data_IF_212972011250
#
_entry.id   IF_212972011250
#
_cell.length_a   1.000
_cell.length_b   1.000
_cell.length_c   1.000
_cell.angle_alpha   90.00
_cell.angle_beta   90.00
_cell.angle_gamma   90.00
#
_symmetry.space_group_name_H-M   'P 1'
#
loop_
_entity.id
_entity.type
_entity.pdbx_description
1 polymer ?
#
# COMPACT_ATOMS: atom_id res chain seq x y z
N UNK A 1 -39.28 14.19 5.64
CA UNK A 1 -38.52 14.88 4.90
C UNK A 1 -37.14 14.66 4.02
N UNK A 2 -36.54 14.99 3.19
CA UNK A 2 -35.29 14.69 2.76
C UNK A 2 -34.34 15.76 4.04
N UNK A 3 -33.16 15.24 4.39
CA UNK A 3 -32.22 16.08 5.08
C UNK A 3 -31.03 15.86 4.90
N UNK A 4 -29.98 17.00 4.24
CA UNK A 4 -28.88 16.90 4.02
C UNK A 4 -27.65 17.03 5.31
N UNK A 5 -27.09 15.99 5.24
CA UNK A 5 -26.34 15.79 6.32
C UNK A 5 -24.53 15.76 5.84
N UNK A 6 -23.65 16.41 6.53
CA UNK A 6 -22.40 16.51 7.03
C UNK A 6 -21.14 16.75 8.15
N UNK A 7 -20.51 16.29 8.63
CA UNK A 7 -19.96 16.19 9.76
C UNK A 7 -18.40 16.71 9.05
N UNK A 8 -18.25 17.22 10.16
CA UNK A 8 -16.55 17.62 10.58
C UNK A 8 -16.16 16.90 11.69
N UNK A 9 -15.40 16.55 11.82
CA UNK A 9 -13.97 15.84 13.00
C UNK A 9 -12.49 15.99 12.87
N UNK A 10 -12.14 15.71 13.69
CA UNK A 10 -10.63 16.04 13.75
C UNK A 10 -9.81 14.39 13.44
N UNK A 11 -8.73 14.60 13.09
CA UNK A 11 -7.50 13.89 12.35
C UNK A 11 -6.49 13.51 13.23
N UNK A 12 -5.72 12.35 13.47
CA UNK A 12 -4.75 12.08 13.79
C UNK A 12 -3.42 11.50 12.91
N UNK A 13 -2.45 12.45 13.20
CA UNK A 13 -1.52 11.27 12.25
C UNK A 13 -0.84 10.54 13.52
N UNK A 14 -0.28 9.61 12.80
CA UNK A 14 0.50 8.35 13.43
C UNK A 14 1.51 7.81 12.03
N UNK A 15 2.52 7.50 12.52
CA UNK A 15 3.63 6.56 11.55
C UNK A 15 3.48 7.03 10.53
N UNK A 16 3.25 8.47 10.21
CA UNK A 16 3.67 9.42 8.48
C UNK A 16 1.62 8.78 8.46
N UNK A 17 1.07 8.03 8.72
CA UNK A 17 -0.27 8.03 8.06
C UNK A 17 -1.56 8.85 8.71
N UNK A 18 -2.18 8.91 8.60
CA UNK A 18 -3.35 9.74 8.89
C UNK A 18 -4.56 8.84 8.94
N UNK A 19 -4.95 8.98 10.65
CA UNK A 19 -6.26 8.24 10.63
C UNK A 19 -7.47 9.26 10.75
N UNK A 20 -7.96 9.00 10.12
CA UNK A 20 -9.39 9.39 9.34
C UNK A 20 -10.80 8.77 10.47
N UNK A 21 -10.59 7.38 10.93
CA UNK A 21 -11.43 6.55 11.06
C UNK A 21 -12.37 7.70 13.15
N UNK A 22 -13.62 6.98 13.15
CA UNK A 22 -13.76 7.27 14.86
C UNK A 22 -13.31 6.36 15.69
N UNK A 23 -12.54 5.52 15.44
CA UNK A 23 -12.58 4.41 15.60
C UNK A 23 -10.51 4.24 16.54
N UNK A 24 -10.65 5.61 15.72
CA UNK A 24 -9.37 6.34 16.40
C UNK A 24 -9.41 7.10 18.20
N UNK A 25 -8.81 6.54 18.64
CA UNK A 25 -9.31 7.10 20.55
C UNK A 25 -9.05 9.07 20.58
N UNK A 26 -8.13 9.28 19.88
CA UNK A 26 -7.85 10.75 19.63
C UNK A 26 -9.13 11.77 18.55
N UNK A 27 -9.57 11.09 17.75
CA UNK A 27 -10.28 11.72 17.00
C UNK A 27 -11.53 11.73 17.41
N UNK A 28 -12.31 13.36 17.18
CA UNK A 28 -13.50 13.69 18.01
C UNK A 28 -14.74 14.09 16.70
N UNK A 29 -15.92 13.97 16.93
CA UNK A 29 -16.81 14.26 16.27
C UNK A 29 -16.55 16.01 16.40
N UNK A 30 -16.97 17.01 15.92
CA UNK A 30 -16.70 18.36 16.35
C UNK A 30 -17.93 19.45 16.17
N UNK A 31 -18.21 18.93 14.47
CA UNK A 31 -19.68 19.46 14.11
C UNK A 31 -20.62 18.65 13.88
N UNK A 32 -21.83 18.65 13.56
CA UNK A 32 -22.63 18.18 12.26
C UNK A 32 -23.67 18.89 11.79
N UNK A 33 -23.51 18.85 10.67
CA UNK A 33 -24.68 19.63 10.01
C UNK A 33 -25.97 19.35 9.30
N UNK A 34 -26.91 20.16 9.50
CA UNK A 34 -28.42 19.27 8.87
C UNK A 34 -28.80 20.65 7.88
N UNK A 35 -29.38 20.34 6.73
CA UNK A 35 -30.13 20.96 5.76
C UNK A 35 -31.12 20.32 5.20
N UNK A 36 -32.30 20.71 5.90
CA UNK A 36 -34.01 20.29 5.78
C UNK A 36 -33.98 20.72 3.93
N UNK A 37 -35.30 20.25 3.07
CA UNK A 37 -35.70 20.30 1.85
C UNK A 37 -36.12 21.83 2.08
N UNK A 38 -37.09 22.18 3.42
CA UNK A 38 -37.54 23.71 3.35
C UNK A 38 -36.56 24.64 3.57
N UNK A 39 -35.19 24.34 3.44
CA UNK A 39 -34.54 25.68 3.43
C UNK A 39 -33.60 25.31 4.97
N UNK A 40 -34.59 24.76 5.65
CA UNK A 40 -34.24 24.99 7.22
C UNK A 40 -32.80 24.50 7.70
N UNK A 41 -31.81 25.19 8.25
CA UNK A 41 -30.50 24.52 8.98
C UNK A 41 -30.53 24.56 10.19
N UNK A 42 -29.49 23.16 10.49
CA UNK A 42 -28.80 23.14 12.02
C UNK A 42 -27.65 22.89 11.86
N UNK A 43 -26.68 23.46 12.79
CA UNK A 43 -25.71 23.55 13.15
C UNK A 43 -25.46 22.85 14.38
N UNK A 44 -25.31 21.84 14.91
CA UNK A 44 -24.59 20.75 16.31
C UNK A 44 -23.55 21.36 16.25
N UNK A 45 -23.18 21.72 17.55
CA UNK A 45 -21.81 21.68 17.90
C UNK A 45 -21.88 21.31 18.96
N UNK A 46 -20.58 19.89 18.81
CA UNK A 46 -20.49 18.25 19.64
C UNK A 46 -19.56 18.48 20.86
N UNK A 47 -18.78 19.76 21.17
CA UNK A 47 -18.40 20.45 21.99
C UNK A 47 -19.24 20.69 23.34
N UNK A 48 -20.86 20.76 23.17
CA UNK A 48 -21.58 21.69 23.71
C UNK A 48 -23.16 20.01 23.83
N UNK A 49 -23.78 20.13 24.96
CA UNK A 49 -24.69 18.86 25.12
C UNK A 49 -26.22 19.19 24.15
N UNK A 50 -25.99 19.63 23.16
CA UNK A 50 -26.89 19.80 22.22
C UNK A 50 -26.99 18.66 21.39
N UNK A 51 -26.81 17.15 21.82
CA UNK A 51 -27.06 16.06 20.86
C UNK A 51 -28.76 15.62 20.87
N UNK A 52 -29.55 16.04 21.84
CA UNK A 52 -30.78 15.74 22.12
C UNK A 52 -31.19 15.98 20.47
N UNK A 53 -31.12 17.41 20.29
CA UNK A 53 -31.77 17.94 19.08
C UNK A 53 -31.88 17.53 17.47
N UNK A 54 -30.11 16.85 17.57
CA UNK A 54 -29.57 16.35 16.63
C UNK A 54 -30.48 15.11 16.21
N UNK A 55 -30.84 14.21 17.68
CA UNK A 55 -31.66 12.78 16.93
C UNK A 55 -32.65 13.27 16.55
N UNK A 56 -33.14 13.84 17.18
CA UNK A 56 -35.13 14.74 16.92
C UNK A 56 -34.96 15.18 15.22
N UNK A 57 -34.23 15.91 14.77
CA UNK A 57 -33.87 16.11 13.59
C UNK A 57 -33.29 14.99 12.42
N UNK A 58 -32.97 13.95 12.87
CA UNK A 58 -32.48 12.29 12.60
C UNK A 58 -33.59 11.61 12.28
N UNK A 59 -34.62 11.86 13.25
CA UNK A 59 -35.71 10.62 13.38
C UNK A 59 -37.03 11.38 12.58
N UNK A 60 -36.77 12.49 12.14
CA UNK A 60 -37.89 13.38 11.03
C UNK A 60 -37.45 12.73 9.52
N UNK A 61 -36.65 12.67 9.23
CA UNK A 61 -35.53 11.94 8.03
C UNK A 61 -36.36 11.30 7.23
N UNK A 62 -36.79 11.02 6.58
CA UNK A 62 -37.12 9.74 5.58
C UNK A 62 -36.10 9.10 4.19
N UNK A 63 -34.94 10.64 4.49
CA UNK A 63 -33.80 9.86 3.26
C UNK A 63 -32.72 10.91 3.76
N UNK A 64 -31.22 10.50 4.25
CA UNK A 64 -30.25 11.13 4.39
C UNK A 64 -29.62 10.73 3.07
N UNK A 65 -29.11 12.66 2.47
CA UNK A 65 -28.83 12.90 1.45
C UNK A 65 -26.75 13.21 2.01
N UNK A 66 -25.96 12.72 1.92
CA UNK A 66 -24.57 13.22 1.40
C UNK A 66 -23.79 12.70 0.70
N UNK A 67 -22.23 13.15 0.87
CA UNK A 67 -21.33 12.90 0.02
C UNK A 67 -20.51 12.21 0.40
N UNK A 68 -20.55 11.00 0.44
CA UNK A 68 -19.53 9.81 1.01
C UNK A 68 -20.29 9.73 2.45
N UNK A 69 -22.04 9.36 2.10
CA UNK A 69 -22.90 9.78 3.51
C UNK A 69 -22.28 8.25 4.45
N UNK A 70 -21.36 7.36 4.22
CA UNK A 70 -21.30 6.32 5.08
C UNK A 70 -20.09 6.96 5.75
N UNK A 71 -19.65 7.34 5.44
CA UNK A 71 -18.88 8.28 6.64
C UNK A 71 -19.10 9.42 7.51
N UNK A 72 -20.38 9.49 7.28
CA UNK A 72 -20.80 10.64 8.26
C UNK A 72 -21.12 9.66 9.59
N UNK A 73 -22.18 8.70 8.76
CA UNK A 73 -23.00 7.48 9.72
C UNK A 73 -21.98 6.98 10.06
N UNK A 74 -21.36 6.66 9.93
CA UNK A 74 -19.93 5.88 11.01
C UNK A 74 -19.60 6.79 12.13
N UNK A 75 -19.81 7.93 12.02
CA UNK A 75 -19.10 9.31 12.81
C UNK A 75 -20.34 9.10 13.53
N UNK A 76 -21.67 9.08 13.42
CA UNK A 76 -23.20 9.12 13.52
C UNK A 76 -23.17 8.29 14.68
N UNK A 77 -23.35 7.27 14.49
CA UNK A 77 -23.41 5.93 15.22
C UNK A 77 -22.23 5.65 15.88
N UNK A 78 -20.92 5.88 15.68
CA UNK A 78 -20.08 5.46 17.12
C UNK A 78 -20.08 6.84 18.35
N UNK A 79 -20.53 7.98 17.85
CA UNK A 79 -21.36 8.90 18.50
C UNK A 79 -22.70 8.45 19.19
N UNK A 80 -22.98 7.58 19.10
CA UNK A 80 -24.69 7.31 19.71
C UNK A 80 -26.04 7.32 18.79
N UNK A 81 -25.89 8.32 17.83
CA UNK A 81 -27.03 8.34 17.23
C UNK A 81 -27.16 7.66 16.20
N UNK A 82 -29.18 6.99 16.11
CA UNK A 82 -29.31 6.23 15.25
C UNK A 82 -29.89 6.64 13.91
N UNK A 83 -29.96 6.68 12.89
CA UNK A 83 -30.42 6.44 11.59
C UNK A 83 -30.52 4.61 10.82
N UNK A 84 -31.47 4.30 10.34
CA UNK A 84 -32.06 3.15 9.76
C UNK A 84 -32.52 3.42 8.47
N UNK A 85 -33.03 4.85 7.98
CA UNK A 85 -33.89 5.26 6.89
C UNK A 85 -32.80 5.09 5.85
N UNK A 86 -33.25 5.42 4.61
CA UNK A 86 -32.99 5.53 3.40
C UNK A 86 -31.75 6.33 3.55
N UNK A 87 -30.82 5.89 2.12
CA UNK A 87 -29.57 7.28 1.74
C UNK A 87 -29.61 7.61 0.36
N UNK A 88 -28.95 8.37 0.36
CA UNK A 88 -28.13 8.84 -1.16
C UNK A 88 -27.37 9.69 -1.41
N UNK A 89 -26.46 8.79 -1.48
CA UNK A 89 -25.18 9.12 -1.59
C UNK A 89 -24.45 10.05 -2.81
N UNK A 90 -24.20 11.08 -2.80
CA UNK A 90 -24.37 12.09 -4.11
C UNK A 90 -23.14 11.80 -5.04
N UNK A 91 -21.98 10.78 -4.14
CA UNK A 91 -20.51 10.41 -5.24
C UNK A 91 -20.82 9.27 -5.82
N UNK A 92 -21.74 8.19 -5.08
CA UNK A 92 -21.81 6.75 -5.56
C UNK A 92 -22.89 6.94 -6.77
N UNK A 93 -23.99 7.99 -6.56
CA UNK A 93 -25.03 8.50 -7.67
C UNK A 93 -24.11 8.92 -9.02
N UNK A 94 -22.94 9.97 -8.37
CA UNK A 94 -22.42 10.32 -9.93
C UNK A 94 -21.65 9.54 -10.26
N UNK A 95 -20.51 8.39 -9.73
CA UNK A 95 -20.06 7.70 -9.65
C UNK A 95 -20.87 6.66 -10.78
N UNK A 96 -22.21 6.09 -10.67
CA UNK A 96 -22.61 5.15 -11.40
C UNK A 96 -23.23 5.92 -12.40
N UNK A 97 -23.57 7.09 -12.42
CA UNK A 97 -23.71 8.59 -14.08
C UNK A 97 -22.99 8.78 -14.76
N UNK A 98 -21.12 8.42 -14.20
CA UNK A 98 -19.90 8.41 -15.26
C UNK A 98 -19.69 7.30 -16.11
N UNK A 99 -20.88 6.18 -15.71
CA UNK A 99 -20.62 4.47 -16.48
C UNK A 99 -19.16 4.44 -16.79
N UNK A 100 -17.99 4.74 -16.20
CA UNK A 100 -16.77 4.22 -16.10
C UNK A 100 -15.80 5.12 -16.87
N UNK A 101 -16.04 6.44 -17.17
CA UNK A 101 -15.29 7.39 -17.33
C UNK A 101 -14.80 8.65 -15.88
N UNK A 102 -14.35 7.52 -15.25
CA UNK A 102 -13.58 7.84 -14.46
C UNK A 102 -12.99 9.37 -14.07
N UNK A 103 -13.81 10.21 -13.89
CA UNK A 103 -13.83 11.49 -13.69
C UNK A 103 -13.72 11.75 -11.87
N UNK A 104 -13.13 12.95 -11.81
CA UNK A 104 -13.06 13.00 -10.00
C UNK A 104 -14.21 13.46 -9.60
N UNK A 105 -14.52 12.32 -8.31
CA UNK A 105 -15.80 12.26 -7.69
C UNK A 105 -15.91 13.36 -6.27
N UNK A 106 -15.13 14.54 -5.86
CA UNK A 106 -14.92 15.18 -4.94
C UNK A 106 -16.27 16.11 -5.18
N UNK A 107 -16.45 16.91 -4.22
CA UNK A 107 -17.68 17.65 -3.77
C UNK A 107 -17.55 19.00 -4.99
N UNK A 108 -16.22 18.93 -4.70
CA UNK A 108 -15.60 20.68 -5.40
C UNK A 108 -15.88 20.34 -6.92
N UNK A 109 -15.42 19.13 -7.55
CA UNK A 109 -14.89 18.44 -8.88
C UNK A 109 -16.60 18.54 -9.37
N UNK A 110 -17.74 17.60 -8.36
CA UNK A 110 -18.94 17.48 -9.08
C UNK A 110 -19.82 19.30 -9.03
N UNK A 111 -18.91 19.90 -7.76
CA UNK A 111 -19.69 21.50 -7.85
C UNK A 111 -19.55 22.40 -8.94
N UNK A 112 -17.91 22.35 -10.10
CA UNK A 112 -17.81 22.89 -10.83
C UNK A 112 -18.26 21.88 -12.60
N UNK A 113 -18.51 20.50 -12.30
CA UNK A 113 -19.33 19.73 -13.25
C UNK A 113 -20.43 20.19 -14.04
N UNK A 114 -21.09 19.93 -12.53
CA UNK A 114 -23.02 20.45 -12.30
C UNK A 114 -23.37 21.89 -12.59
N UNK A 115 -21.87 22.78 -12.59
CA UNK A 115 -22.16 24.39 -12.44
C UNK A 115 -22.87 24.62 -11.00
N UNK A 116 -22.55 24.17 -9.77
CA UNK A 116 -23.74 24.59 -8.68
C UNK A 116 -23.36 25.96 -8.15
N UNK A 117 -24.34 26.59 -8.16
CA UNK A 117 -24.86 28.32 -7.33
C UNK A 117 -23.57 27.89 -6.06
N UNK A 118 -23.55 27.39 -5.09
CA UNK A 118 -22.58 27.07 -4.25
C UNK A 118 -21.41 26.35 -4.51
N UNK A 119 -20.25 26.76 -5.01
CA UNK A 119 -19.15 26.41 -5.28
C UNK A 119 -18.51 26.37 -3.65
N UNK A 120 -17.84 24.78 -3.92
CA UNK A 120 -17.01 24.82 -2.49
C UNK A 120 -15.83 25.34 -2.73
N UNK A 121 -15.12 26.24 -2.06
CA UNK A 121 -14.80 27.07 -1.68
C UNK A 121 -13.05 26.05 -0.17
N UNK A 122 -12.35 25.74 -0.62
CA UNK A 122 -11.65 25.54 0.48
C UNK A 122 -10.73 26.35 1.22
N UNK A 123 -11.64 27.16 2.17
CA UNK A 123 -11.42 28.16 2.58
C UNK A 123 -10.49 27.93 4.02
N UNK A 124 -10.18 26.65 4.43
CA UNK A 124 -9.49 25.96 5.58
C UNK A 124 -8.75 25.39 5.07
N UNK A 125 -8.29 25.75 4.14
CA UNK A 125 -6.66 24.80 3.77
C UNK A 125 -5.48 25.53 4.24
N UNK A 126 -5.84 27.05 4.73
CA UNK A 126 -4.36 27.38 5.01
C UNK A 126 -4.30 26.83 6.66
N UNK A 127 -5.40 26.86 7.41
CA UNK A 127 -5.17 26.51 8.56
C UNK A 127 -4.40 24.65 8.55
N UNK A 128 -5.02 23.78 7.84
CA UNK A 128 -4.37 22.70 7.73
C UNK A 128 -2.41 22.81 6.64
N UNK A 129 -2.78 23.92 5.92
CA UNK A 129 -1.26 23.78 5.74
C UNK A 129 -0.32 24.52 7.24
N UNK A 130 -0.74 25.06 8.06
CA UNK A 130 -0.12 25.57 9.56
C UNK A 130 -0.24 24.13 10.51
N UNK A 131 -0.67 22.98 9.84
CA UNK A 131 -0.88 21.89 10.75
C UNK A 131 -1.61 22.06 11.68
N UNK A 132 -3.30 22.85 11.67
CA UNK A 132 -4.03 23.51 12.50
C UNK A 132 -5.01 22.33 12.20
N UNK A 133 -5.32 21.47 13.15
CA UNK A 133 -6.73 20.59 13.03
C UNK A 133 -8.24 21.42 13.24
N UNK A 134 -8.95 20.45 12.83
CA UNK A 134 -10.11 21.02 12.98
C UNK A 134 -10.59 21.96 14.43
N UNK A 135 -10.22 20.94 15.46
CA UNK A 135 -10.62 21.53 16.63
C UNK A 135 -9.92 22.36 16.97
N UNK A 136 -8.95 23.09 16.17
CA UNK A 136 -8.58 24.25 16.15
C UNK A 136 -8.65 25.43 15.73
N UNK A 137 -9.45 25.48 14.66
CA UNK A 137 -10.45 26.11 13.54
C UNK A 137 -11.18 27.22 14.31
N UNK A 138 -11.84 28.43 14.40
CA UNK A 138 -12.80 29.19 14.59
C UNK A 138 -14.25 28.49 14.50
N UNK A 139 -14.82 28.56 15.58
CA UNK A 139 -16.56 27.71 14.91
C UNK A 139 -17.31 28.16 13.98
N UNK A 140 -17.16 29.83 13.88
CA UNK A 140 -18.02 30.38 12.88
C UNK A 140 -17.64 30.13 11.79
N UNK A 141 -16.24 30.17 11.20
CA UNK A 141 -15.53 29.96 10.23
C UNK A 141 -15.58 28.44 9.51
N UNK A 142 -15.84 27.28 10.74
CA UNK A 142 -16.20 26.09 10.31
C UNK A 142 -17.78 26.09 9.91
N UNK A 143 -18.74 26.59 10.89
CA UNK A 143 -20.00 26.88 10.35
C UNK A 143 -20.39 27.10 8.85
N UNK A 144 -19.40 27.97 8.55
CA UNK A 144 -20.10 28.60 7.04
C UNK A 144 -19.56 27.46 6.55
N UNK A 145 -17.95 27.20 6.56
CA UNK A 145 -17.74 26.19 5.78
C UNK A 145 -18.61 24.43 5.30
N UNK A 146 -19.29 24.38 7.07
CA UNK A 146 -20.41 23.46 6.80
C UNK A 146 -21.48 23.67 6.28
N UNK A 147 -22.19 24.81 6.52
CA UNK A 147 -22.89 25.19 5.32
C UNK A 147 -23.04 25.45 3.73
N UNK A 148 -21.76 25.73 3.57
CA UNK A 148 -21.53 25.77 1.85
C UNK A 148 -21.89 24.40 1.31
N UNK A 149 -20.82 23.14 2.05
CA UNK A 149 -20.60 22.17 1.98
C UNK A 149 -22.36 21.29 2.07
N UNK A 150 -23.43 21.85 3.12
CA UNK A 150 -24.48 21.17 2.80
C UNK A 150 -25.03 21.97 1.92
N UNK A 151 -25.11 22.90 1.62
CA UNK A 151 -25.68 23.68 0.13
C UNK A 151 -25.33 23.12 -0.97
N UNK A 152 -24.05 22.88 -1.59
CA UNK A 152 -23.68 22.47 -2.30
C UNK A 152 -24.32 20.89 -2.41
N UNK A 153 -23.75 19.88 -1.83
CA UNK A 153 -24.98 18.68 -1.51
C UNK A 153 -25.81 18.67 -2.10
N UNK A 154 -26.48 19.56 -1.34
CA UNK A 154 -28.12 19.65 -1.55
C UNK A 154 -28.21 20.11 -3.14
N UNK A 155 -27.74 20.88 -4.01
CA UNK A 155 -27.45 20.99 -4.71
C UNK A 155 -27.29 20.11 -5.79
N UNK A 156 -26.10 19.46 -5.51
CA UNK A 156 -25.69 18.36 -6.52
C UNK A 156 -26.53 17.33 -6.39
N UNK A 157 -27.69 16.76 -5.26
CA UNK A 157 -28.24 15.83 -5.39
C UNK A 157 -29.48 16.11 -6.06
N UNK A 158 -30.23 17.51 -6.24
CA UNK A 158 -31.19 17.33 -6.69
C UNK A 158 -30.82 17.39 -8.55
N UNK A 159 -29.64 17.72 -8.83
CA UNK A 159 -28.97 18.09 -10.73
C UNK A 159 -28.72 16.22 -10.71
N UNK A 160 -28.36 15.36 -9.52
CA UNK A 160 -28.43 14.24 -9.95
C UNK A 160 -29.53 13.10 -9.98
N UNK A 161 -30.37 13.89 -9.41
CA UNK A 161 -31.64 13.34 -9.13
C UNK A 161 -32.11 13.41 -10.48
N UNK A 162 -32.36 14.40 -10.94
CA UNK A 162 -32.92 15.08 -12.02
C UNK A 162 -32.89 14.45 -13.43
N UNK A 163 -31.56 14.13 -13.35
CA UNK A 163 -30.94 13.90 -14.80
C UNK A 163 -31.12 11.73 -14.54
N UNK A 164 -30.86 11.31 -13.41
CA UNK A 164 -31.42 9.91 -12.81
C UNK A 164 -33.00 9.78 -13.40
N UNK A 165 -33.61 10.64 -13.74
CA UNK A 165 -34.74 10.13 -13.88
C UNK A 165 -35.30 10.76 -15.36
N UNK A 166 -34.33 10.94 -15.81
CA UNK A 166 -34.16 11.05 -17.64
C UNK A 166 -34.49 10.13 -18.15
N UNK A 167 -34.98 9.51 -19.50
CA UNK A 167 -35.21 8.58 -20.41
C UNK A 167 -33.89 8.10 -20.63
N UNK A 168 -32.80 8.46 -20.51
CA UNK A 168 -31.34 8.17 -20.74
C UNK A 168 -30.46 7.41 -19.43
N UNK A 169 -31.14 7.86 -18.29
CA UNK A 169 -30.45 7.53 -16.94
C UNK A 169 -31.49 6.59 -16.07
N UNK A 170 -32.72 6.36 -16.66
CA UNK A 170 -33.44 6.03 -15.55
C UNK A 170 -33.42 4.73 -14.82
N UNK A 171 -32.92 3.86 -16.13
CA UNK A 171 -32.25 1.89 -15.32
C UNK A 171 -31.24 2.69 -14.15
N UNK A 172 -30.27 3.46 -14.24
CA UNK A 172 -29.51 3.41 -13.24
C UNK A 172 -30.20 3.96 -12.07
N UNK A 173 -31.33 4.61 -11.82
CA UNK A 173 -31.85 4.62 -10.19
C UNK A 173 -31.94 3.12 -9.62
N UNK A 174 -32.42 2.35 -9.89
CA UNK A 174 -31.91 1.02 -9.06
C UNK A 174 -30.81 0.75 -9.07
N UNK A 175 -29.59 0.91 -9.31
CA UNK A 175 -28.26 0.61 -9.29
C UNK A 175 -27.71 1.53 -8.39
N UNK A 176 -28.63 3.01 -8.02
CA UNK A 176 -27.83 3.79 -7.39
C UNK A 176 -28.27 3.28 -5.42
N UNK A 177 -29.73 3.08 -6.00
CA UNK A 177 -30.60 2.77 -4.45
C UNK A 177 -29.66 1.23 -4.39
N UNK A 178 -29.41 0.61 -4.96
CA UNK A 178 -28.77 -0.78 -4.69
C UNK A 178 -27.29 -0.55 -4.13
N UNK A 179 -26.49 0.54 -4.79
CA UNK A 179 -25.38 0.65 -4.05
C UNK A 179 -25.42 1.80 -3.05
N UNK A 180 -26.41 2.59 -2.58
CA UNK A 180 -26.52 2.63 -1.34
C UNK A 180 -26.39 2.23 -0.31
N UNK A 181 -27.71 0.95 -0.53
CA UNK A 181 -27.48 0.16 0.53
C UNK A 181 -26.82 -0.81 0.76
N UNK A 182 -25.88 -1.51 0.04
CA UNK A 182 -24.88 -1.78 -0.21
C UNK A 182 -23.59 -0.90 0.87
N UNK A 183 -23.33 0.46 0.19
CA UNK A 183 -22.57 1.31 1.07
C UNK A 183 -22.81 1.37 2.64
N UNK A 184 -24.05 1.49 2.99
CA UNK A 184 -24.73 1.04 4.56
C UNK A 184 -24.15 0.24 5.05
N UNK A 185 -24.31 -1.10 4.06
CA UNK A 185 -23.84 -2.01 5.09
C UNK A 185 -22.88 -2.57 5.02
N UNK A 186 -21.48 -2.06 4.28
CA UNK A 186 -20.00 -1.94 4.14
C UNK A 186 -19.69 -1.13 5.39
N UNK A 187 -20.37 0.17 5.71
CA UNK A 187 -20.20 0.89 6.82
C UNK A 187 -20.10 0.50 8.11
N UNK A 188 -21.71 -0.36 8.31
CA UNK A 188 -21.89 -1.23 9.45
C UNK A 188 -20.76 -2.56 9.30
N UNK A 189 -20.58 -2.85 8.29
CA UNK A 189 -19.28 -4.20 8.61
C UNK A 189 -18.20 -2.95 8.68
N UNK A 190 -18.06 -2.21 8.60
CA UNK A 190 -16.79 -1.37 8.76
C UNK A 190 -16.52 -0.72 10.33
N UNK A 191 -17.63 -0.50 10.92
CA UNK A 191 -18.29 -0.27 12.58
C UNK A 191 -17.75 -1.58 13.55
N UNK A 192 -18.79 -2.54 12.73
CA UNK A 192 -18.80 -3.65 14.08
C UNK A 192 -16.89 -4.48 13.91
N UNK A 193 -16.55 -4.39 12.52
CA UNK A 193 -14.99 -4.94 12.72
C UNK A 193 -14.71 -6.42 12.73
N UNK A 194 -14.24 -6.71 12.55
CA UNK A 194 -13.55 -8.06 12.64
C UNK A 194 -12.86 -8.54 13.39
N UNK A 195 -13.53 -9.72 14.68
CA UNK A 195 -12.69 -10.49 15.77
C UNK A 195 -11.28 -10.71 15.23
N UNK A 196 -9.96 -10.28 16.07
CA UNK A 196 -8.91 -10.79 15.69
C UNK A 196 -8.25 -11.97 17.07
N UNK A 197 -8.18 -13.28 16.68
CA UNK A 197 -7.31 -13.81 17.91
C UNK A 197 -6.18 -14.25 17.75
N UNK A 198 -6.06 -12.99 18.88
CA UNK A 198 -4.11 -12.80 18.56
C UNK A 198 -3.33 -14.11 19.00
N UNK A 199 -4.32 -15.40 20.02
CA UNK A 199 -2.90 -16.07 20.06
C UNK A 199 -2.88 -17.01 18.55
N UNK A 200 -4.82 -17.03 17.99
CA UNK A 200 -3.97 -17.64 16.64
C UNK A 200 -3.35 -17.21 15.65
N UNK A 201 -3.02 -15.67 15.51
CA UNK A 201 -2.12 -15.15 15.04
C UNK A 201 -0.55 -15.29 15.32
N UNK A 202 -0.46 -15.44 16.54
CA UNK A 202 1.42 -15.27 16.77
C UNK A 202 1.13 -16.97 16.50
N UNK A 203 0.64 -17.78 16.64
CA UNK A 203 0.77 -19.23 16.24
C UNK A 203 1.00 -19.51 14.58
N UNK A 204 0.23 -18.81 13.78
CA UNK A 204 0.54 -18.77 12.29
C UNK A 204 2.23 -17.80 11.70
N UNK A 205 2.34 -16.96 12.47
CA UNK A 205 3.60 -16.12 12.51
C UNK A 205 4.58 -16.86 12.88
N UNK A 206 4.38 -17.93 14.05
CA UNK A 206 5.98 -18.68 14.05
C UNK A 206 5.94 -20.00 13.09
N UNK A 207 4.31 -20.06 12.99
CA UNK A 207 4.69 -21.62 11.48
C UNK A 207 5.23 -21.03 10.44
N UNK A 208 4.70 -19.60 9.84
CA UNK A 208 5.46 -19.46 8.84
C UNK A 208 6.70 -18.26 8.86
N UNK A 209 7.23 -18.07 10.16
CA UNK A 209 8.76 -17.88 10.06
C UNK A 209 9.64 -19.39 10.67
N UNK A 210 9.24 -20.21 10.78
CA UNK A 210 9.71 -21.74 10.48
C UNK A 210 10.03 -22.25 9.07
N UNK A 211 8.70 -22.46 8.67
CA UNK A 211 8.87 -22.04 7.14
C UNK A 211 9.69 -21.48 6.66
N UNK A 212 9.64 -20.14 6.37
CA UNK A 212 10.75 -19.05 6.22
C UNK A 212 11.92 -19.72 6.27
N UNK A 213 12.05 -19.67 7.58
CA UNK A 213 13.81 -19.74 7.86
C UNK A 213 14.29 -21.37 7.02
N UNK A 214 13.79 -22.00 7.17
CA UNK A 214 13.27 -23.70 6.40
C UNK A 214 14.28 -23.38 4.93
N UNK A 215 13.34 -22.23 4.31
CA UNK A 215 12.99 -22.40 2.73
C UNK A 215 14.38 -21.75 2.67
N UNK A 216 14.79 -20.68 3.41
CA UNK A 216 15.82 -19.96 3.21
C UNK A 216 17.11 -20.71 3.38
N UNK A 217 16.92 -21.65 4.48
CA UNK A 217 18.26 -22.10 4.27
C UNK A 217 18.47 -23.61 2.94
N UNK A 218 17.65 -23.72 2.65
CA UNK A 218 17.38 -24.53 1.52
C UNK A 218 18.22 -23.93 0.10
N UNK A 219 17.57 -22.24 -0.04
CA UNK A 219 17.71 -21.93 -1.11
C UNK A 219 19.20 -21.47 -1.17
N UNK A 220 19.58 -21.11 0.50
CA UNK A 220 21.73 -20.60 0.05
C UNK A 220 22.34 -21.50 -0.22
N UNK A 221 22.17 -22.94 0.45
CA UNK A 221 22.73 -24.28 -0.15
C UNK A 221 22.61 -24.61 -1.33
N UNK A 222 21.03 -24.38 -2.41
CA UNK A 222 21.13 -24.34 -3.57
C UNK A 222 21.81 -23.55 -4.49
N UNK A 223 22.02 -22.34 -3.96
CA UNK A 223 22.45 -21.15 -4.20
C UNK A 223 24.16 -20.99 -3.81
N UNK A 224 24.79 -21.56 -3.24
CA UNK A 224 26.12 -22.25 -3.22
C UNK A 224 26.75 -23.04 -4.34
N UNK A 225 25.68 -24.15 -4.33
CA UNK A 225 25.68 -25.37 -4.97
C UNK A 225 25.72 -24.09 -6.83
N UNK A 226 24.80 -23.94 -6.84
CA UNK A 226 24.59 -23.00 -8.72
C UNK A 226 25.56 -21.73 -8.44
N UNK A 227 26.23 -21.39 -7.61
CA UNK A 227 26.88 -20.12 -7.77
C UNK A 227 28.08 -19.77 -7.39
N UNK A 228 28.36 -21.23 -6.63
CA UNK A 228 29.85 -21.07 -6.13
C UNK A 228 29.41 -20.27 -4.87
N UNK A 229 30.62 -19.60 -4.29
CA UNK A 229 31.03 -18.32 -3.22
C UNK A 229 30.19 -17.38 -3.64
N UNK A 230 29.67 -16.64 -4.41
CA UNK A 230 29.30 -15.98 -5.27
C UNK A 230 28.01 -15.44 -3.96
N UNK A 231 28.20 -14.44 -3.31
CA UNK A 231 27.42 -13.90 -2.40
C UNK A 231 25.68 -13.16 -2.73
N UNK A 232 24.49 -13.95 -2.86
CA UNK A 232 23.65 -13.98 -3.71
C UNK A 232 22.72 -13.51 -2.75
N UNK A 233 22.17 -12.15 -3.39
CA UNK A 233 20.53 -12.27 -2.14
C UNK A 233 19.25 -12.11 -2.87
N UNK A 234 18.68 -13.14 -1.80
CA UNK A 234 17.74 -14.22 -2.52
C UNK A 234 16.52 -12.89 -2.38
N UNK A 235 16.29 -11.86 -2.17
CA UNK A 235 15.48 -10.49 -1.96
C UNK A 235 15.47 -9.64 -3.23
N UNK A 236 16.64 -9.51 -3.75
CA UNK A 236 17.05 -9.29 -5.46
C UNK A 236 16.25 -9.78 -6.45
N UNK A 237 15.46 -9.34 -7.04
CA UNK A 237 14.86 -9.93 -8.32
C UNK A 237 16.11 -9.62 -9.19
N UNK A 238 16.87 -9.11 -8.98
CA UNK A 238 17.78 -8.97 -10.28
C UNK A 238 18.99 -9.83 -10.11
N UNK A 239 19.77 -9.79 -8.41
CA UNK A 239 20.67 -11.26 -8.52
C UNK A 239 19.64 -12.15 -8.40
N UNK A 240 18.31 -13.09 -8.40
CA UNK A 240 17.77 -14.04 -9.00
C UNK A 240 17.74 -14.18 -10.42
N UNK A 241 17.62 -12.93 -11.29
CA UNK A 241 17.89 -13.17 -12.76
C UNK A 241 19.86 -14.09 -12.77
N UNK A 242 20.44 -13.28 -12.24
CA UNK A 242 21.48 -14.31 -12.49
C UNK A 242 21.41 -15.48 -12.04
N UNK A 243 20.87 -16.22 -11.15
CA UNK A 243 21.05 -17.38 -10.66
C UNK A 243 20.11 -18.60 -12.12
N UNK A 244 18.94 -17.55 -12.64
CA UNK A 244 18.05 -18.57 -12.79
C UNK A 244 18.51 -18.37 -14.41
N UNK A 245 18.53 -17.37 -15.27
CA UNK A 245 18.84 -17.41 -16.52
C UNK A 245 20.65 -17.52 -16.55
N UNK A 246 21.93 -17.38 -15.62
CA UNK A 246 23.29 -17.54 -15.83
C UNK A 246 23.53 -16.59 -16.88
N UNK A 247 23.41 -15.13 -16.51
CA UNK A 247 23.50 -14.26 -17.71
C UNK A 247 23.77 -12.86 -16.61
N UNK A 248 24.78 -12.45 -17.07
CA UNK A 248 25.24 -10.78 -16.55
C UNK A 248 23.74 -9.55 -16.75
N UNK A 249 23.58 -9.01 -16.08
CA UNK A 249 22.71 -7.96 -16.39
C UNK A 249 23.81 -6.74 -17.48
N UNK A 250 23.45 -5.98 -18.23
CA UNK A 250 23.47 -5.20 -19.41
C UNK A 250 24.44 -4.48 -18.69
N UNK A 251 24.38 -3.94 -18.09
CA UNK A 251 25.47 -2.93 -17.48
C UNK A 251 26.21 -3.78 -16.44
N UNK A 252 27.24 -4.33 -17.19
CA UNK A 252 28.89 -5.07 -16.89
C UNK A 252 29.45 -4.54 -15.75
N UNK A 253 29.32 -3.11 -15.53
CA UNK A 253 30.16 -2.11 -14.67
C UNK A 253 29.56 -2.67 -13.28
N UNK A 254 28.01 -2.44 -12.94
CA UNK A 254 27.46 -2.61 -12.01
C UNK A 254 27.57 -4.50 -11.16
N UNK A 255 27.69 -5.26 -12.42
CA UNK A 255 27.99 -6.65 -12.13
C UNK A 255 29.38 -6.77 -11.17
N UNK A 256 30.34 -6.00 -12.16
CA UNK A 256 31.55 -5.92 -11.48
C UNK A 256 31.89 -5.35 -10.41
N UNK A 257 31.02 -4.36 -10.10
CA UNK A 257 31.00 -3.42 -8.53
C UNK A 257 29.97 -4.37 -7.69
N UNK A 258 29.14 -4.90 -7.82
CA UNK A 258 28.58 -6.31 -6.83
C UNK A 258 29.49 -7.19 -6.72
N UNK A 259 30.53 -7.28 -7.25
CA UNK A 259 31.43 -8.68 -6.94
C UNK A 259 33.04 -8.28 -6.88
N UNK A 260 33.26 -8.29 -5.56
CA UNK A 260 35.03 -8.00 -6.11
C UNK A 260 35.81 -9.02 -6.78
N UNK A 261 35.79 -9.10 -8.07
CA UNK A 261 36.57 -10.18 -8.52
C UNK A 261 38.00 -9.88 -7.80
N UNK A 262 38.83 -11.57 -7.67
CA UNK A 262 40.55 -11.67 -7.50
C UNK A 262 40.94 -11.03 -9.20
N UNK A 263 41.17 -10.19 -9.45
CA UNK A 263 41.59 -10.27 -10.98
C UNK A 263 42.70 -9.03 -10.44
N UNK A 264 43.82 -8.56 -11.26
CA UNK A 264 44.35 -7.57 -11.72
C UNK A 264 43.64 -6.58 -12.21
N UNK A 265 43.77 -5.16 -11.92
CA UNK A 265 43.26 -4.26 -12.61
C UNK A 265 42.84 -4.11 -14.23
N UNK A 266 44.17 -4.82 -14.68
CA UNK A 266 44.42 -5.12 -16.14
C UNK A 266 43.34 -5.85 -16.77
N UNK A 267 43.42 -7.22 -16.36
CA UNK A 267 42.43 -8.20 -15.76
C UNK A 267 40.68 -8.46 -15.81
N UNK A 268 40.86 -7.06 -14.75
CA UNK A 268 39.31 -6.42 -14.46
C UNK A 268 38.90 -5.64 -15.58
N UNK A 269 39.33 -4.89 -16.37
CA UNK A 269 39.23 -3.97 -17.71
C UNK A 269 39.13 -4.63 -18.54
N UNK A 270 39.99 -6.19 -19.05
CA UNK A 270 40.02 -7.18 -20.21
C UNK A 270 38.29 -8.15 -19.99
N UNK A 271 38.32 -8.67 -18.70
CA UNK A 271 36.57 -9.05 -18.57
C UNK A 271 35.79 -7.91 -18.82
N UNK A 272 35.64 -6.85 -18.31
CA UNK A 272 34.57 -6.06 -18.93
C UNK A 272 34.52 -5.90 -20.74
N UNK A 273 36.21 -5.59 -20.93
CA UNK A 273 35.59 -5.95 -22.61
C UNK A 273 35.28 -7.35 -23.37
N UNK A 274 35.76 -8.00 -23.15
CA UNK A 274 35.50 -9.32 -23.25
C UNK A 274 34.24 -9.69 -22.90
N UNK A 275 32.94 -9.90 -23.89
CA UNK A 275 31.44 -9.61 -24.35
C UNK A 275 30.81 -11.02 -23.40
N UNK A 276 31.77 -11.30 -22.58
CA UNK A 276 30.89 -13.04 -21.66
C UNK A 276 30.21 -12.49 -20.91
N UNK A 277 28.51 -12.77 -21.92
CA UNK A 277 27.24 -12.59 -20.65
C UNK A 277 26.70 -13.73 -19.80
N UNK A 278 27.80 -14.66 -19.92
CA UNK A 278 27.93 -16.06 -19.28
C UNK A 278 28.61 -15.35 -17.43
N UNK A 279 27.41 -15.55 -16.22
CA UNK A 279 28.11 -15.99 -15.16
C UNK A 279 28.73 -16.72 -14.99
N UNK A 280 30.06 -17.49 -14.53
CA UNK A 280 30.78 -18.18 -13.22
C UNK A 280 30.15 -18.79 -12.39
N UNK A 281 30.61 -19.68 -11.77
CA UNK A 281 30.90 -19.99 -10.56
C UNK A 281 32.02 -19.72 -10.03
N UNK A 282 32.08 -19.28 -8.74
CA UNK A 282 33.28 -18.52 -7.91
C UNK A 282 33.89 -19.50 -6.82
N UNK A 283 35.48 -18.72 -6.80
CA UNK A 283 35.34 -19.25 -5.49
C UNK A 283 35.71 -18.16 -4.90
N UNK A 284 35.87 -18.23 -3.19
CA UNK A 284 36.23 -17.23 -2.34
C UNK A 284 37.72 -17.03 -1.91
N UNK A 285 38.64 -15.99 -2.06
CA UNK A 285 39.73 -15.79 -1.52
C UNK A 285 39.86 -15.02 -0.64
N UNK A 286 40.47 -15.23 0.49
CA UNK A 286 40.23 -14.60 1.88
C UNK A 286 41.22 -13.08 1.13
N UNK A 287 40.69 -11.96 1.64
CA UNK A 287 41.60 -10.48 1.12
C UNK A 287 42.68 -10.34 2.19
N UNK A 288 43.81 -10.55 2.02
CA UNK A 288 45.14 -10.01 2.38
C UNK A 288 45.47 -8.70 3.02
N UNK A 289 44.28 -7.91 3.13
CA UNK A 289 44.61 -6.26 3.17
C UNK A 289 44.32 -5.83 4.64
N UNK A 290 42.99 -6.97 4.40
CA UNK A 290 42.06 -7.27 5.68
C UNK A 290 41.74 -8.55 6.76
N UNK A 291 42.44 -9.44 6.26
CA UNK A 291 42.59 -11.05 6.58
C UNK A 291 41.17 -11.11 7.05
N UNK A 292 40.25 -11.06 5.78
CA UNK A 292 39.03 -11.61 5.88
C UNK A 292 37.93 -11.02 6.93
N UNK A 293 38.34 -9.52 7.72
CA UNK A 293 37.41 -8.75 8.05
C UNK A 293 36.64 -7.86 7.21
N UNK A 294 37.15 -7.88 6.65
CA UNK A 294 36.51 -6.53 5.55
C UNK A 294 36.40 -4.97 5.72
N UNK A 295 37.27 -4.89 7.05
CA UNK A 295 37.45 -3.81 7.50
C UNK A 295 39.18 -3.55 8.04
N UNK A 296 39.73 -2.64 8.39
CA UNK A 296 40.90 -1.55 8.41
C UNK A 296 40.93 -0.89 9.41
N UNK A 297 41.31 -1.07 10.02
CA UNK A 297 42.23 0.00 11.16
C UNK A 297 43.57 1.37 10.54
N UNK A 298 42.99 1.73 10.48
CA UNK A 298 44.36 2.65 9.68
C UNK A 298 44.59 3.44 11.52
N UNK A 299 45.82 3.87 11.25
CA UNK A 299 46.41 4.59 12.00
C UNK A 299 47.28 5.90 11.63
N UNK A 300 47.02 6.79 12.91
CA UNK A 300 47.27 8.28 12.80
C UNK A 300 48.76 8.09 12.64
N UNK A 301 49.56 9.28 12.06
CA UNK A 301 50.91 9.60 11.89
C UNK A 301 51.93 9.67 13.56
N UNK A 302 50.68 9.39 14.63
CA UNK A 302 51.23 9.72 15.56
C UNK A 302 51.01 8.08 16.43
N UNK A 303 50.79 6.87 15.76
CA UNK A 303 50.96 5.34 15.90
C UNK A 303 49.60 5.39 16.66
N UNK A 304 48.72 6.14 16.99
CA UNK A 304 47.35 6.00 17.63
C UNK A 304 46.27 5.61 16.37
N UNK A 305 45.81 4.34 16.11
CA UNK A 305 44.33 4.03 15.61
C UNK A 305 43.17 4.60 15.76
N UNK A 306 42.93 5.05 14.73
CA UNK A 306 41.49 5.38 14.79
C UNK A 306 40.32 4.78 15.57
N UNK A 307 39.70 5.41 16.29
CA UNK A 307 38.01 4.93 17.05
C UNK A 307 38.11 3.85 15.76
N UNK A 308 37.59 4.29 14.60
CA UNK A 308 36.37 3.12 14.26
C UNK A 308 37.10 2.57 13.27
N UNK A 309 36.74 1.56 12.64
CA UNK A 309 37.53 0.76 11.45
C UNK A 309 36.86 1.43 9.85
N UNK A 310 37.96 1.90 9.32
CA UNK A 310 37.08 2.01 7.82
C UNK A 310 36.93 0.55 6.90
N UNK A 311 36.17 0.82 5.98
CA UNK A 311 35.66 -0.11 5.13
C UNK A 311 37.13 -0.49 4.06
N UNK A 312 36.97 -1.39 4.08
CA UNK A 312 38.41 -2.19 3.45
C UNK A 312 38.10 -2.22 1.96
N UNK A 313 38.75 -1.25 1.24
CA UNK A 313 38.50 -1.05 -0.20
C UNK A 313 39.04 -2.27 -1.07
N UNK A 314 39.88 -3.23 -1.01
CA UNK A 314 40.53 -4.16 -1.08
C UNK A 314 39.28 -5.55 -1.62
N UNK A 315 38.35 -5.22 -1.19
CA UNK A 315 37.56 -6.25 -1.35
C UNK A 315 36.22 -5.55 -1.19
N UNK A 316 36.19 -4.14 -0.78
CA UNK A 316 34.96 -3.58 -1.14
C UNK A 316 33.80 -4.41 0.29
N UNK A 317 34.59 -4.20 1.95
CA UNK A 317 33.97 -5.06 2.91
C UNK A 317 33.76 -6.50 3.07
N UNK A 318 33.96 -7.07 2.03
CA UNK A 318 33.44 -8.41 1.79
C UNK A 318 34.47 -9.07 2.63
N UNK A 319 35.59 -8.96 2.83
CA UNK A 319 36.37 -9.87 3.79
C UNK A 319 36.84 -10.63 2.51
N UNK A 320 36.46 -10.97 1.17
CA UNK A 320 36.87 -12.13 0.28
C UNK A 320 36.67 -11.30 -1.12
N UNK A 321 37.44 -11.58 -2.11
CA UNK A 321 37.45 -11.76 -3.37
C UNK A 321 37.27 -13.14 -3.92
N UNK A 322 36.00 -12.65 -5.03
CA UNK A 322 35.70 -13.96 -5.92
C UNK A 322 36.09 -14.25 -7.29
N UNK A 323 37.03 -15.07 -7.11
CA UNK A 323 37.59 -15.65 -8.45
C UNK A 323 36.77 -16.54 -9.51
N UNK A 324 36.74 -16.35 -10.57
CA UNK A 324 35.86 -17.09 -11.77
C UNK A 324 36.64 -18.66 -11.63
N UNK A 325 35.84 -19.57 -11.72
CA UNK A 325 35.99 -21.14 -11.94
C UNK A 325 35.42 -20.98 -13.90
N UNK A 326 35.79 -22.46 -14.59
CA UNK A 326 35.27 -22.41 -15.56
C UNK A 326 33.99 -23.30 -16.07
N UNK A 327 33.46 -23.14 -14.50
CA UNK A 327 31.63 -23.62 -14.36
C UNK A 327 31.06 -22.29 -14.81
N UNK A 328 29.84 -23.02 -16.12
CA UNK A 328 28.72 -22.18 -15.47
C UNK A 328 27.80 -22.22 -14.60
N UNK A 329 27.82 -20.80 -13.68
CA UNK A 329 27.01 -20.83 -12.90
C UNK A 329 25.11 -20.83 -13.27
N UNK A 330 24.43 -21.06 -11.91
CA UNK A 330 23.16 -20.70 -12.20
C UNK A 330 22.14 -22.22 -13.11
N UNK A 331 20.68 -21.56 -13.30
CA UNK A 331 20.09 -22.41 -13.50
C UNK A 331 19.91 -22.71 -15.03
N UNK A 332 20.65 -21.85 -16.13
CA UNK A 332 20.88 -21.73 -17.32
C UNK A 332 19.70 -21.55 -18.10
N UNK A 333 18.63 -21.18 -17.75
CA UNK A 333 17.63 -21.05 -18.21
C UNK A 333 17.73 -19.95 -19.68
N UNK A 334 16.73 -20.22 -20.47
CA UNK A 334 16.75 -19.26 -21.62
C UNK A 334 15.08 -18.65 -21.54
N UNK A 335 15.45 -17.07 -21.58
CA UNK A 335 13.94 -16.24 -21.50
C UNK A 335 13.23 -16.86 -23.09
N UNK A 336 11.82 -17.03 -22.58
CA UNK A 336 11.26 -17.47 -23.90
C UNK A 336 11.14 -16.40 -24.73
N UNK A 337 11.24 -15.55 -24.58
CA UNK A 337 11.14 -14.36 -25.61
C UNK A 337 11.46 -12.53 -25.00
N UNK A 338 11.59 -11.81 -25.77
CA UNK A 338 12.41 -10.35 -25.77
C UNK A 338 11.67 -9.73 -24.99
N UNK A 339 10.41 -9.85 -24.09
CA UNK A 339 9.75 -9.18 -23.92
C UNK A 339 10.03 -9.50 -22.29
N UNK A 340 11.01 -10.19 -21.70
CA UNK A 340 11.47 -11.04 -20.21
C UNK A 340 12.92 -10.33 -20.06
N UNK A 341 13.68 -9.45 -21.21
CA UNK A 341 14.58 -8.28 -21.01
C UNK A 341 14.07 -6.91 -20.17
N UNK A 342 14.71 -6.75 -19.19
CA UNK A 342 14.57 -5.86 -18.22
C UNK A 342 16.04 -5.01 -18.19
N UNK A 343 15.86 -3.80 -17.85
CA UNK A 343 16.87 -2.78 -17.76
C UNK A 343 18.12 -3.48 -17.13
N UNK A 344 17.88 -4.23 -16.20
CA UNK A 344 18.94 -4.69 -15.52
C UNK A 344 19.39 -6.33 -15.03
N UNK A 345 18.63 -6.89 -16.71
CA UNK A 345 18.74 -8.23 -17.19
C UNK A 345 17.59 -8.90 -17.52
N UNK A 346 16.98 -10.04 -16.48
CA UNK A 346 15.98 -10.69 -17.49
C UNK A 346 14.61 -10.75 -15.62
N UNK A 347 13.51 -10.59 -16.40
CA UNK A 347 12.76 -10.02 -15.40
C UNK A 347 11.99 -11.27 -14.44
N UNK A 348 12.23 -11.46 -13.29
CA UNK A 348 11.88 -12.34 -12.03
C UNK A 348 10.69 -12.07 -11.37
N UNK A 349 9.66 -12.10 -11.93
CA UNK A 349 8.02 -12.32 -11.54
C UNK A 349 7.43 -13.19 -11.12
N UNK A 350 6.29 -13.25 -10.30
CA UNK A 350 5.32 -14.56 -10.40
C UNK A 350 4.91 -15.11 -11.63
N UNK A 351 4.63 -14.82 -12.28
CA UNK A 351 4.10 -15.14 -14.06
C UNK A 351 5.30 -15.94 -14.31
N UNK A 352 6.62 -15.28 -14.31
CA UNK A 352 7.83 -15.87 -15.22
C UNK A 352 8.09 -16.81 -14.25
N UNK A 353 8.45 -17.18 -13.14
CA UNK A 353 8.82 -17.95 -12.18
C UNK A 353 7.64 -19.08 -12.59
N UNK A 354 6.43 -19.38 -12.97
CA UNK A 354 5.54 -20.23 -12.98
C UNK A 354 5.96 -20.80 -14.20
N UNK A 355 6.04 -20.03 -15.44
CA UNK A 355 5.96 -20.40 -16.63
C UNK A 355 7.85 -21.47 -16.74
N UNK A 356 8.72 -21.09 -16.05
CA UNK A 356 10.12 -21.62 -16.23
C UNK A 356 9.72 -22.75 -15.13
N UNK A 357 8.80 -22.77 -14.08
CA UNK A 357 8.71 -24.20 -13.85
C UNK A 357 8.27 -25.17 -14.48
N UNK A 358 7.09 -24.49 -15.30
CA UNK A 358 6.30 -25.87 -15.91
C UNK A 358 7.28 -26.25 -16.95
N UNK A 359 8.33 -25.48 -18.10
CA UNK A 359 9.32 -25.45 -18.68
C UNK A 359 10.51 -26.49 -17.95
N UNK A 360 10.78 -26.05 -16.68
CA UNK A 360 11.73 -27.14 -15.90
C UNK A 360 11.24 -28.59 -15.60
N UNK A 361 9.74 -28.88 -14.91
CA UNK A 361 8.40 -30.15 -15.13
C UNK A 361 8.47 -30.86 -16.66
N UNK A 362 8.67 -30.57 -17.70
CA UNK A 362 8.44 -30.51 -18.86
C UNK A 362 10.07 -31.13 -19.40
N UNK A 363 11.04 -30.46 -18.59
CA UNK A 363 12.34 -31.23 -19.02
C UNK A 363 13.00 -31.96 -17.88
N UNK A 364 12.08 -32.66 -16.97
CA UNK A 364 12.59 -33.63 -15.89
C UNK A 364 13.72 -32.60 -15.05
N UNK A 365 13.97 -31.21 -15.12
CA UNK A 365 15.00 -30.90 -14.16
C UNK A 365 14.26 -30.26 -12.34
N UNK A 366 14.69 -31.33 -11.83
CA UNK A 366 13.99 -32.00 -10.41
C UNK A 366 14.24 -30.82 -9.81
N UNK A 367 15.99 -30.25 -9.47
CA UNK A 367 17.01 -29.77 -8.74
C UNK A 367 15.96 -27.67 -8.77
N UNK A 368 16.11 -27.40 -10.44
CA UNK A 368 15.09 -26.37 -10.68
C UNK A 368 13.50 -26.33 -10.40
N UNK A 369 12.65 -27.23 -10.55
CA UNK A 369 11.88 -27.37 -10.16
C UNK A 369 11.51 -26.83 -8.60
N UNK A 370 12.29 -27.40 -7.25
CA UNK A 370 12.26 -27.39 -6.40
C UNK A 370 12.89 -26.02 -5.82
N UNK A 371 14.23 -25.62 -6.40
CA UNK A 371 14.36 -24.33 -6.29
C UNK A 371 12.96 -23.19 -7.24
N UNK A 372 12.72 -23.25 -7.75
CA UNK A 372 11.46 -22.50 -8.05
C UNK A 372 10.22 -22.09 -7.03
N UNK A 373 10.29 -23.27 -6.81
CA UNK A 373 9.31 -23.32 -6.14
C UNK A 373 9.11 -22.77 -4.72
N UNK A 374 10.36 -23.07 -4.13
CA UNK A 374 11.45 -22.49 -2.67
C UNK A 374 11.27 -21.13 -2.72
N UNK A 375 11.54 -20.20 -3.98
CA UNK A 375 11.59 -19.24 -4.04
C UNK A 375 10.25 -18.64 -4.27
N UNK A 376 9.30 -18.91 -4.59
CA UNK A 376 7.84 -18.27 -5.03
C UNK A 376 7.10 -18.69 -3.64
N UNK A 377 7.55 -19.44 -2.83
CA UNK A 377 6.81 -19.83 -1.17
C UNK A 377 7.59 -18.79 -0.50
N UNK A 378 8.82 -18.60 -0.31
CA UNK A 378 9.28 -17.96 0.20
C UNK A 378 8.93 -16.34 -0.04
N UNK A 379 8.79 -15.84 -1.79
CA UNK A 379 8.12 -14.59 -1.64
C UNK A 379 6.74 -14.11 -1.20
N UNK A 380 5.85 -15.60 -1.16
CA UNK A 380 4.86 -15.37 -0.36
C UNK A 380 4.17 -15.45 1.20
N UNK A 381 5.79 -16.16 1.57
CA UNK A 381 5.68 -16.07 3.11
C UNK A 381 5.91 -14.75 3.55
N UNK A 382 6.41 -14.16 2.63
CA UNK A 382 7.62 -12.66 3.26
C UNK A 382 6.01 -11.74 3.19
N UNK A 383 5.39 -11.85 2.04
CA UNK A 383 4.07 -11.15 2.30
C UNK A 383 3.12 -11.67 3.29
N UNK A 384 2.97 -12.38 3.63
CA UNK A 384 2.01 -13.29 4.69
C UNK A 384 2.16 -11.82 5.67
N UNK A 385 3.68 -12.77 6.13
CA UNK A 385 4.65 -11.96 7.37
C UNK A 385 4.08 -10.41 7.47
N UNK A 386 4.38 -9.72 6.24
CA UNK A 386 4.86 -8.41 6.10
C UNK A 386 3.23 -7.30 6.17
N UNK A 387 2.46 -8.23 5.60
CA UNK A 387 1.27 -7.45 4.93
C UNK A 387 0.12 -7.76 5.69
N UNK A 388 -0.20 -9.17 5.55
CA UNK A 388 -1.12 -9.77 6.70
C UNK A 388 -0.70 -10.01 8.05
N UNK A 389 0.24 -10.56 8.12
CA UNK A 389 0.09 -11.07 9.80
C UNK A 389 0.57 -9.79 10.61
N UNK A 390 1.76 -8.83 10.16
CA UNK A 390 2.06 -7.88 10.49
C UNK A 390 1.09 -6.02 10.49
N UNK A 391 0.51 -6.63 9.45
CA UNK A 391 -0.10 -5.79 8.74
C UNK A 391 -1.75 -5.68 10.31
N UNK A 392 -2.38 -7.09 10.19
CA UNK A 392 -3.67 -7.42 11.13
C UNK A 392 -3.05 -6.66 11.97
N UNK A 393 -1.89 -6.97 13.18
CA UNK A 393 -1.01 -7.21 14.58
C UNK A 393 -1.57 -5.68 14.44
N UNK A 394 -0.64 -4.99 13.40
CA UNK A 394 -0.66 -3.01 13.72
C UNK A 394 -1.94 -2.19 13.69
N UNK A 395 -2.66 -2.82 13.13
CA UNK A 395 -4.12 -2.24 13.22
C UNK A 395 -5.18 -2.58 13.57
N UNK A 396 -5.01 -3.52 14.31
CA UNK A 396 -5.91 -4.37 15.71
C UNK A 396 -6.08 -3.31 16.46
N UNK A 397 -7.16 -2.84 16.86
CA UNK A 397 -7.89 -1.62 17.72
C UNK A 397 -7.85 -2.32 19.09
N UNK A 398 -7.74 -1.47 19.95
CA UNK A 398 -7.94 -1.64 21.31
C UNK A 398 -9.35 -2.58 22.14
N UNK A 399 -10.17 -2.21 21.28
CA UNK A 399 -10.97 -3.68 21.41
C UNK A 399 -10.99 -4.95 20.77
N UNK A 400 -9.91 -5.33 20.22
CA UNK A 400 -9.82 -6.67 19.52
C UNK A 400 -10.03 -6.95 18.01
N UNK A 401 -10.29 -5.97 17.55
CA UNK A 401 -10.71 -5.96 16.22
C UNK A 401 -10.20 -5.47 15.40
N UNK A 402 -10.72 -5.59 14.02
CA UNK A 402 -9.45 -4.88 12.95
C UNK A 402 -10.77 -4.03 11.83
N UNK A 403 -11.05 -2.86 12.08
CA UNK A 403 -11.65 -2.17 11.11
C UNK A 403 -10.99 -2.29 9.62
N UNK A 404 -11.81 -2.54 8.85
CA UNK A 404 -11.56 -2.99 7.38
C UNK A 404 -12.17 -1.68 6.72
N UNK A 405 -12.11 -0.68 6.08
CA UNK A 405 -13.06 0.16 5.50
C UNK A 405 -12.81 -0.52 3.91
N UNK A 406 -14.06 -1.17 3.37
CA UNK A 406 -14.65 -1.29 2.03
C UNK A 406 -14.44 -0.38 1.58
N UNK A 407 -13.98 -0.26 -0.10
CA UNK A 407 -14.49 1.01 -0.70
C UNK A 407 -15.24 0.05 -2.16
N UNK A 408 -16.25 0.48 -2.29
CA UNK A 408 -17.04 0.11 -3.49
C UNK A 408 -16.93 0.69 -4.57
N UNK A 409 -16.89 1.98 -4.40
CA UNK A 409 -16.11 2.57 -6.20
C UNK A 409 -14.74 2.52 -6.30
N UNK A 410 -13.96 2.10 -5.44
CA UNK A 410 -13.06 1.38 -6.10
C UNK A 410 -12.47 0.07 -6.72
N UNK A 411 -13.82 -0.56 -6.39
CA UNK A 411 -13.39 -2.10 -6.79
C UNK A 411 -13.75 -2.13 -8.29
N UNK A 412 -13.00 -1.68 -9.37
CA UNK A 412 -13.02 -1.98 -10.59
C UNK A 412 -13.13 -3.13 -10.67
N UNK A 413 -13.66 -3.92 -11.39
CA UNK A 413 -13.93 -5.24 -11.89
C UNK A 413 -14.44 -5.09 -13.26
#
# INVERSE_FOLDING_TARGET
MKLTLDVENTTTKRDGKLHLDPFEPTNKLIMVGCLEDNGQQHLFNMDVPDGIYLQEVLDRATILIGHNIAYDLMWLWECGYKYEGAVFDTMLAEYIIQRGIKQPLSLEACAERYELETQKKDTLKHYFAQGVGVDGIPRDELKEYLSADLKATQQLSDKLYRKLNTVEYAKLMDSVILTNKVSVCLAKIYKNGFSVDKNKLTEVKQEFEQEKNQIEGRLKEQVVQLMGDTPINLSSPEQMSWVIYSRKPKDKVMWANSFTPYMSEKDYKQTIKENSDVVYKTTAIQCNTCDGVGKIRKVRKNGIPYANPNNCSDCNSNGYKFKPTNSIAGLKFTPPNAKWISANGFTVNKTNLVILQNIAKKNNLTNAVQFLEDLQRLSALETYLSSFVDGINTYTKPDGKLHVRLLQHRTAT
#
